data_IF_033820567576
#
_entry.id   IF_033820567576
#
_cell.length_a   1.000
_cell.length_b   1.000
_cell.length_c   1.000
_cell.angle_alpha   90.00
_cell.angle_beta   90.00
_cell.angle_gamma   90.00
#
_symmetry.space_group_name_H-M   'P 1'
#
loop_
_entity.id
_entity.type
_entity.pdbx_description
1 polymer ?
#
# COMPACT_ATOMS: atom_id res chain seq x y z
N UNK A 1 4.03 -29.94 23.51
CA UNK A 1 4.72 -29.03 22.88
C UNK A 1 3.85 -28.49 21.98
N UNK A 2 3.98 -27.10 21.84
CA UNK A 2 3.23 -26.14 20.75
C UNK A 2 3.70 -25.94 19.23
N UNK A 3 3.25 -26.61 18.32
CA UNK A 3 3.53 -26.46 17.35
C UNK A 3 3.30 -25.37 16.23
N UNK A 4 3.93 -23.87 16.81
CA UNK A 4 4.37 -22.86 16.54
C UNK A 4 5.64 -22.47 15.42
N UNK A 5 4.89 -21.52 14.73
CA UNK A 5 5.93 -20.92 13.64
C UNK A 5 5.74 -19.45 13.37
N UNK A 6 7.08 -18.83 13.50
CA UNK A 6 6.92 -17.64 13.56
C UNK A 6 7.67 -16.84 11.89
N UNK A 7 7.10 -16.29 11.60
CA UNK A 7 7.77 -15.70 10.17
C UNK A 7 7.68 -14.32 10.54
N UNK A 8 9.16 -13.97 10.10
CA UNK A 8 9.11 -12.30 9.87
C UNK A 8 10.20 -11.72 8.64
N UNK A 9 10.59 -10.90 8.08
CA UNK A 9 11.04 -10.66 7.28
C UNK A 9 10.41 -9.24 6.34
N UNK A 10 10.98 -9.30 5.34
CA UNK A 10 10.74 -7.76 4.37
C UNK A 10 9.96 -8.43 3.79
N UNK A 11 8.83 -7.92 2.87
CA UNK A 11 7.71 -7.68 1.78
C UNK A 11 8.72 -8.60 0.29
N UNK A 12 8.61 -9.95 0.22
CA UNK A 12 9.61 -10.15 -0.99
C UNK A 12 8.21 -9.78 -1.92
N UNK A 13 8.66 -8.33 -2.85
CA UNK A 13 7.28 -8.18 -3.48
C UNK A 13 7.50 -8.72 -5.16
N UNK A 14 9.05 -8.81 -5.26
CA UNK A 14 9.68 -9.82 -6.49
C UNK A 14 9.07 -11.10 -6.45
N UNK A 15 8.82 -11.99 -5.98
CA UNK A 15 8.36 -12.92 -5.97
C UNK A 15 6.59 -12.93 -5.82
N UNK A 16 5.72 -11.95 -5.44
CA UNK A 16 4.65 -11.88 -6.05
C UNK A 16 3.86 -11.17 -7.28
N UNK A 17 4.49 -10.08 -7.66
CA UNK A 17 4.62 -9.45 -8.51
C UNK A 17 4.37 -9.64 -10.00
N UNK A 18 4.76 -11.20 -10.33
CA UNK A 18 4.16 -12.11 -11.38
C UNK A 18 2.52 -12.69 -11.04
N UNK A 19 2.26 -13.19 -10.29
CA UNK A 19 1.10 -13.54 -9.66
C UNK A 19 0.13 -12.46 -9.39
N UNK A 20 0.31 -11.23 -8.93
CA UNK A 20 -0.64 -9.77 -8.42
C UNK A 20 -1.10 -9.15 -9.49
N UNK A 21 -0.12 -8.96 -10.29
CA UNK A 21 0.01 -7.47 -11.07
C UNK A 21 -1.34 -8.16 -12.82
N UNK A 22 -1.86 -9.47 -13.04
CA UNK A 22 -2.45 -9.42 -13.95
C UNK A 22 -3.53 -9.35 -12.94
N UNK A 23 -3.85 -9.66 -11.97
CA UNK A 23 -5.10 -9.91 -11.31
C UNK A 23 -5.67 -8.30 -10.89
N UNK A 24 -5.01 -7.52 -10.40
CA UNK A 24 -5.27 -5.90 -10.64
C UNK A 24 -5.35 -5.18 -12.02
N UNK A 25 -4.93 -5.89 -12.97
CA UNK A 25 -4.93 -5.29 -14.19
C UNK A 25 -6.18 -5.91 -14.80
N UNK A 26 -7.09 -7.07 -14.23
CA UNK A 26 -8.16 -7.67 -14.55
C UNK A 26 -9.15 -7.15 -13.87
N UNK A 27 -9.02 -6.25 -12.98
CA UNK A 27 -9.48 -5.92 -12.24
C UNK A 27 -10.24 -6.95 -11.05
N UNK A 28 -9.66 -7.82 -10.97
CA UNK A 28 -9.62 -9.34 -9.90
C UNK A 28 -9.93 -9.09 -7.98
N UNK A 29 -9.02 -7.91 -8.21
CA UNK A 29 -8.61 -7.16 -7.00
C UNK A 29 -8.44 -5.56 -7.00
N UNK A 30 -8.75 -4.62 -6.38
CA UNK A 30 -8.82 -3.50 -6.53
C UNK A 30 -7.87 -2.78 -5.58
N UNK A 31 -6.48 -3.15 -5.41
CA UNK A 31 -5.45 -2.33 -3.97
C UNK A 31 -5.83 -1.32 -3.85
N UNK A 32 -6.00 -0.43 -5.23
CA UNK A 32 -6.09 1.42 -5.40
C UNK A 32 -7.34 1.63 -4.51
N UNK A 33 -8.38 0.95 -4.39
CA UNK A 33 -9.72 1.41 -3.00
C UNK A 33 -8.64 1.58 -1.23
N UNK A 34 -7.91 1.70 -1.19
CA UNK A 34 -7.12 1.85 0.14
C UNK A 34 -6.17 3.59 0.03
N UNK A 35 -6.51 4.11 -1.59
CA UNK A 35 -6.56 5.36 -1.39
C UNK A 35 -7.42 6.71 -1.49
N UNK A 36 -7.35 7.10 -0.12
CA UNK A 36 -8.32 8.24 0.43
C UNK A 36 -8.43 9.45 0.68
N UNK A 37 -6.74 9.74 -0.37
CA UNK A 37 -6.61 10.77 -0.24
C UNK A 37 -5.06 11.34 -1.87
N UNK A 38 -5.77 12.25 -2.69
CA UNK A 38 -5.21 12.77 -3.39
C UNK A 38 -4.37 14.26 -3.48
N UNK A 39 -3.65 13.81 -3.15
CA UNK A 39 -2.51 15.52 -3.45
C UNK A 39 -1.34 15.64 -3.95
N UNK A 40 -0.65 16.55 -4.94
CA UNK A 40 0.01 17.55 -5.56
C UNK A 40 1.40 17.05 -5.40
N UNK A 41 2.57 16.99 -5.76
CA UNK A 41 3.74 16.96 -5.44
C UNK A 41 4.36 17.97 -4.46
N UNK A 42 3.74 19.60 -4.45
CA UNK A 42 4.57 20.16 -3.63
C UNK A 42 3.86 20.21 -2.17
N UNK A 43 2.85 19.23 -2.00
CA UNK A 43 1.81 18.98 -0.39
C UNK A 43 2.74 17.85 -0.54
N UNK A 44 3.40 17.12 -0.90
CA UNK A 44 4.02 16.08 -0.28
C UNK A 44 4.23 15.45 1.53
N UNK A 45 4.64 17.10 2.00
CA UNK A 45 4.96 16.79 3.50
C UNK A 45 3.61 16.85 4.03
N UNK A 46 2.47 17.70 3.81
CA UNK A 46 1.22 17.85 4.19
C UNK A 46 0.46 16.29 4.28
N UNK A 47 0.79 15.55 3.28
CA UNK A 47 0.59 14.21 2.78
C UNK A 47 1.01 13.25 4.24
N UNK A 48 2.03 13.60 4.77
CA UNK A 48 3.22 12.67 5.46
C UNK A 48 2.29 13.21 6.60
N UNK A 49 2.44 14.50 7.26
CA UNK A 49 1.58 14.57 8.41
C UNK A 49 0.57 13.80 8.87
N UNK A 50 -0.64 14.11 7.43
CA UNK A 50 -1.63 13.13 7.65
C UNK A 50 -2.00 11.99 7.87
N UNK A 51 -0.57 11.40 7.00
CA UNK A 51 -0.79 10.03 7.84
C UNK A 51 -0.39 9.53 9.58
N UNK A 52 0.61 10.27 9.44
CA UNK A 52 1.47 10.35 11.12
C UNK A 52 0.40 10.42 11.93
N UNK A 53 -0.59 11.40 11.89
CA UNK A 53 -2.05 12.06 12.11
C UNK A 53 -3.34 11.38 12.50
N UNK A 54 -2.95 10.06 11.41
CA UNK A 54 -4.07 9.52 11.38
C UNK A 54 -5.11 10.07 10.69
N UNK A 55 -5.10 11.05 9.93
CA UNK A 55 -6.15 11.73 9.44
C UNK A 55 -6.20 11.66 7.73
N UNK A 56 -5.22 10.61 7.20
CA UNK A 56 -5.52 9.95 5.98
C UNK A 56 -4.81 8.50 6.28
N UNK A 57 -5.60 7.53 5.34
CA UNK A 57 -5.38 5.86 5.48
C UNK A 57 -4.05 5.97 4.49
N UNK A 58 -4.26 6.21 2.85
CA UNK A 58 -3.03 6.53 1.98
C UNK A 58 -3.30 7.83 1.38
N UNK A 59 -2.16 8.41 1.09
CA UNK A 59 -2.18 9.65 0.06
C UNK A 59 -1.38 8.89 -1.02
N UNK A 60 -2.47 8.80 -2.29
CA UNK A 60 -1.84 9.27 -3.44
C UNK A 60 -0.92 10.75 -3.75
N UNK A 61 0.24 10.50 -4.67
CA UNK A 61 0.56 11.73 -5.21
C UNK A 61 0.31 11.80 -6.34
N UNK A 62 -0.18 13.19 -6.55
CA UNK A 62 -0.57 13.20 -8.26
C UNK A 62 0.40 14.37 -8.83
N UNK A 63 1.38 14.00 -10.23
CA UNK A 63 2.17 14.90 -10.58
C UNK A 63 1.34 15.83 -11.48
#
# INVERSE_FOLDING_TARGET
MRNITLTCGVAPARAYIAELLPEVLDGRIEPGRVFDRTISLEDAPGGYHAMADRQALKVLTRP
#
